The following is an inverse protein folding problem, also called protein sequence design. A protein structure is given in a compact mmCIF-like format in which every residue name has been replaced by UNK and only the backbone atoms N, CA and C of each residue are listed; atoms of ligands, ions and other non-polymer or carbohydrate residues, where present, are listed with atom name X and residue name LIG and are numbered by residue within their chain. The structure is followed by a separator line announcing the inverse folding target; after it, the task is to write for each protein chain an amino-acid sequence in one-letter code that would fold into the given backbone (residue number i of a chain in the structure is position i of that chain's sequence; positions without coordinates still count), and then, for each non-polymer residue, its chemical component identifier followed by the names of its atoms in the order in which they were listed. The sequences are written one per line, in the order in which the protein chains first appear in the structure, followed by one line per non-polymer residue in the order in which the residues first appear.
data_IF_274526826171
#
_entry.id   IF_274526826171
#
_cell.length_a   1.000
_cell.length_b   1.000
_cell.length_c   1.000
_cell.angle_alpha   90.00
_cell.angle_beta   90.00
_cell.angle_gamma   90.00
#
_symmetry.space_group_name_H-M   'P 1'
#
loop_
_entity.id
_entity.type
_entity.pdbx_description
1 polymer ?
#
# COMPACT_ATOMS: atom_id res chain seq x y z
N UNK A 1 22.61 56.35 23.73
CA UNK A 1 23.05 55.21 23.73
C UNK A 1 21.72 54.41 23.45
N UNK A 2 22.01 53.75 21.63
CA UNK A 2 20.69 53.43 20.95
C UNK A 2 20.93 51.27 21.28
N UNK A 3 19.88 50.81 21.82
CA UNK A 3 20.21 49.28 21.77
C UNK A 3 19.77 48.87 20.79
N UNK A 4 20.29 47.86 20.05
CA UNK A 4 20.00 46.85 18.89
C UNK A 4 19.56 45.97 19.32
N UNK A 5 17.93 45.12 19.61
CA UNK A 5 18.14 43.79 19.92
C UNK A 5 17.85 42.99 18.74
N UNK A 6 18.92 42.08 18.87
CA UNK A 6 19.05 41.17 17.15
C UNK A 6 17.89 40.17 17.56
N UNK A 7 16.48 39.74 17.34
CA UNK A 7 15.58 38.87 17.25
C UNK A 7 16.53 37.62 16.62
N UNK A 8 16.89 36.61 17.04
CA UNK A 8 17.13 35.53 16.20
C UNK A 8 16.00 34.21 16.32
N UNK A 9 15.64 34.31 14.99
CA UNK A 9 15.05 33.36 14.82
C UNK A 9 15.63 31.87 14.64
N UNK A 10 15.29 30.54 15.19
CA UNK A 10 15.25 29.31 15.48
C UNK A 10 14.56 28.79 14.42
N UNK A 11 14.98 28.26 13.83
CA UNK A 11 14.14 27.28 12.99
C UNK A 11 14.25 25.72 13.32
N UNK A 12 12.87 25.18 13.56
CA UNK A 12 13.31 23.70 14.40
C UNK A 12 12.78 23.41 13.12
N UNK A 13 13.51 22.32 12.45
CA UNK A 13 13.12 21.49 11.63
C UNK A 13 12.52 19.97 11.98
N UNK A 14 11.33 19.72 12.02
CA UNK A 14 10.54 18.23 12.45
C UNK A 14 10.57 17.36 11.08
N UNK A 15 11.68 16.81 11.14
CA UNK A 15 11.30 15.17 10.15
C UNK A 15 10.11 14.54 10.23
N UNK A 16 9.38 14.32 10.39
CA UNK A 16 8.48 13.16 10.09
C UNK A 16 8.27 12.16 9.34
N UNK A 17 9.35 11.29 10.06
CA UNK A 17 8.88 9.92 8.92
C UNK A 17 7.80 8.87 8.69
N UNK A 18 7.45 9.57 7.60
CA UNK A 18 6.16 8.37 7.41
C UNK A 18 6.70 7.00 7.70
N UNK A 19 5.87 6.13 7.75
CA UNK A 19 6.04 4.76 7.47
C UNK A 19 6.08 3.96 5.74
N UNK A 20 4.98 4.74 5.45
CA UNK A 20 4.32 4.38 4.40
C UNK A 20 4.41 5.91 3.51
N UNK A 21 4.21 6.07 2.34
CA UNK A 21 4.31 6.93 1.31
C UNK A 21 2.62 7.74 1.30
N UNK A 22 2.37 8.84 1.24
CA UNK A 22 0.93 9.17 1.49
C UNK A 22 -0.24 9.01 0.37
N UNK A 23 0.35 8.52 -0.40
CA UNK A 23 -0.17 7.83 -1.75
C UNK A 23 -0.93 6.34 -1.54
N UNK A 24 -0.20 5.85 0.12
CA UNK A 24 -0.86 4.39 0.29
C UNK A 24 -1.80 4.92 1.38
N UNK A 25 -2.14 5.93 1.73
CA UNK A 25 -3.29 6.31 2.31
C UNK A 25 -4.71 5.80 1.77
N UNK A 26 -5.36 4.81 2.49
CA UNK A 26 -6.51 4.45 2.30
C UNK A 26 -7.63 4.95 3.55
N UNK A 27 -8.93 4.32 2.96
CA UNK A 27 -10.02 4.52 3.57
C UNK A 27 -10.26 2.81 4.29
N UNK A 28 -11.22 2.88 5.53
CA UNK A 28 -11.36 1.58 5.61
C UNK A 28 -12.90 1.52 5.32
N UNK A 29 -13.20 0.15 4.92
CA UNK A 29 -14.48 -0.29 4.87
C UNK A 29 -14.66 -1.26 5.48
N UNK A 30 -16.13 -1.71 5.58
CA UNK A 30 -16.72 -3.36 6.20
C UNK A 30 -16.41 -4.02 5.26
N UNK A 31 -16.27 -3.97 4.10
CA UNK A 31 -16.38 -4.89 2.93
C UNK A 31 -14.64 -5.05 2.71
N UNK A 32 -13.98 -6.72 2.68
CA UNK A 32 -12.94 -6.91 2.71
C UNK A 32 -12.25 -7.99 2.07
N UNK A 33 -11.11 -8.00 1.69
CA UNK A 33 -10.56 -9.57 1.64
C UNK A 33 -9.00 -9.50 1.95
N UNK A 34 -8.05 -10.64 2.01
CA UNK A 34 -6.90 -10.33 2.64
C UNK A 34 -6.32 -10.93 1.38
N UNK A 35 -5.39 -10.81 0.58
CA UNK A 35 -4.10 -11.39 0.42
C UNK A 35 -2.66 -11.61 0.64
N UNK A 36 -1.94 -12.62 0.61
CA UNK A 36 -0.62 -12.68 1.08
C UNK A 36 0.16 -13.05 -0.44
N UNK A 37 1.62 -12.83 -0.20
CA UNK A 37 2.38 -12.59 -0.75
C UNK A 37 4.02 -12.51 -0.44
N UNK A 38 4.48 -12.61 -1.34
CA UNK A 38 6.41 -12.11 -1.10
C UNK A 38 6.58 -10.98 -2.32
N UNK A 39 7.22 -10.06 -1.65
CA UNK A 39 7.74 -8.61 -2.14
C UNK A 39 9.16 -8.99 -2.73
N UNK A 40 9.29 -8.83 -3.83
CA UNK A 40 10.55 -8.52 -4.13
C UNK A 40 10.75 -7.04 -5.27
N UNK A 41 11.74 -6.66 -5.31
CA UNK A 41 11.66 -5.84 -6.70
C UNK A 41 13.28 -6.14 -7.64
N UNK A 42 12.82 -6.38 -8.95
CA UNK A 42 13.78 -6.18 -10.21
C UNK A 42 15.01 -7.35 -9.39
N UNK A 43 14.24 -9.30 -8.91
CA UNK A 43 14.86 -10.04 -8.44
C UNK A 43 15.53 -9.98 -6.73
N UNK A 44 15.19 -9.01 -6.25
CA UNK A 44 16.15 -8.53 -4.85
C UNK A 44 14.67 -8.85 -3.85
N UNK A 45 14.84 -9.56 -2.87
CA UNK A 45 13.94 -9.50 -2.05
C UNK A 45 13.42 -8.13 -1.37
N UNK A 46 12.00 -7.91 -1.14
CA UNK A 46 11.96 -6.12 -0.26
C UNK A 46 12.56 -6.37 0.81
N UNK A 47 12.88 -5.13 1.39
CA UNK A 47 13.48 -4.90 2.79
C UNK A 47 11.86 -4.90 3.69
N UNK A 48 12.18 -4.47 4.91
CA UNK A 48 11.27 -4.44 6.05
C UNK A 48 10.88 -3.19 6.13
N UNK A 49 11.20 -2.03 5.11
CA UNK A 49 11.14 -0.83 5.15
C UNK A 49 10.01 -0.16 3.99
N UNK A 50 10.07 -1.73 3.66
CA UNK A 50 8.79 -1.05 1.74
C UNK A 50 7.63 -1.76 2.43
N UNK A 51 6.81 -1.23 1.11
CA UNK A 51 5.32 -1.30 1.49
C UNK A 51 5.07 -1.85 0.02
N UNK A 52 3.56 -2.16 0.01
CA UNK A 52 2.83 -2.66 -0.91
C UNK A 52 1.76 -1.75 -0.75
N UNK A 53 0.77 -1.54 -2.02
CA UNK A 53 -0.52 -0.92 -1.64
C UNK A 53 -1.51 -1.94 -2.88
N UNK A 54 -2.51 -1.84 -2.55
CA UNK A 54 -3.84 -2.27 -4.12
C UNK A 54 -4.19 -1.11 -4.30
N UNK A 55 -4.74 -0.94 -5.29
CA UNK A 55 -5.47 0.07 -5.82
C UNK A 55 -6.36 -0.58 -6.88
N UNK A 56 -7.89 0.29 -7.00
CA UNK A 56 -9.10 0.26 -7.54
C UNK A 56 -9.10 0.62 -9.38
N UNK A 57 -9.81 0.11 -9.93
CA UNK A 57 -9.52 1.17 -10.93
C UNK A 57 -9.59 2.76 -11.34
N UNK A 58 -10.40 3.17 -10.36
CA UNK A 58 -10.05 4.72 -10.80
C UNK A 58 -8.60 5.25 -9.69
N UNK A 59 -7.70 4.13 -9.02
CA UNK A 59 -6.63 4.78 -8.46
C UNK A 59 -6.74 5.00 -7.01
N UNK A 60 -7.66 4.74 -6.63
CA UNK A 60 -7.73 4.93 -5.10
C UNK A 60 -6.88 3.33 -4.53
N UNK A 61 -6.11 4.15 -3.45
CA UNK A 61 -5.60 2.85 -2.38
C UNK A 61 -6.43 2.23 -1.73
N UNK A 62 -6.64 1.25 -2.00
CA UNK A 62 -8.19 0.39 -1.30
C UNK A 62 -7.25 -0.88 -0.15
N UNK A 63 -5.70 -0.31 0.38
CA UNK A 63 -5.01 -0.66 1.29
C UNK A 63 -4.06 -0.75 0.99
N UNK A 64 -3.12 -0.89 2.02
CA UNK A 64 -1.50 -0.91 2.11
C UNK A 64 -0.63 -1.93 3.52
N UNK A 65 0.35 -2.80 3.07
CA UNK A 65 0.49 -3.44 4.29
C UNK A 65 2.79 -3.12 4.25
N UNK A 66 3.29 -2.88 5.52
CA UNK A 66 4.20 -3.05 5.23
C UNK A 66 5.00 -4.60 5.02
N UNK A 67 6.16 -4.80 4.09
CA UNK A 67 6.93 -5.93 3.90
C UNK A 67 8.00 -6.63 5.56
N UNK A 68 7.50 -7.91 5.38
CA UNK A 68 8.04 -8.30 6.84
C UNK A 68 9.31 -9.79 6.30
N UNK A 69 10.64 -9.98 6.86
CA UNK A 69 11.20 -11.10 6.72
C UNK A 69 10.60 -12.27 7.78
N UNK A 70 10.05 -13.13 7.21
CA UNK A 70 10.50 -14.34 7.47
C UNK A 70 10.74 -15.71 6.87
N UNK A 71 11.54 -16.97 7.50
CA UNK A 71 11.85 -17.97 6.45
C UNK A 71 13.09 -17.61 5.17
N UNK A 72 13.67 -16.21 5.37
CA UNK A 72 14.83 -15.66 4.72
C UNK A 72 13.59 -15.50 3.22
N UNK A 73 12.74 -14.73 3.72
CA UNK A 73 11.85 -14.64 2.51
C UNK A 73 10.92 -13.13 2.83
N UNK A 74 10.98 -12.14 1.48
CA UNK A 74 9.98 -11.43 1.98
C UNK A 74 8.34 -11.32 1.96
N UNK A 75 7.67 -11.31 2.49
CA UNK A 75 6.46 -11.52 3.00
C UNK A 75 5.73 -10.30 2.92
N UNK A 76 3.88 -10.45 2.47
CA UNK A 76 3.01 -9.53 3.24
C UNK A 76 1.92 -10.07 3.37
N UNK A 77 1.20 -9.56 4.53
CA UNK A 77 -0.54 -9.45 4.46
C UNK A 77 -1.33 -8.19 4.43
N UNK A 78 -2.00 -8.46 3.34
CA UNK A 78 -2.54 -7.37 2.91
C UNK A 78 -3.91 -7.56 2.53
N UNK A 79 -4.56 -6.63 3.57
CA UNK A 79 -6.30 -6.06 3.43
C UNK A 79 -6.58 -5.61 2.65
N UNK A 80 -7.21 -5.86 1.15
CA UNK A 80 -7.82 -4.89 0.51
C UNK A 80 -9.28 -4.27 0.57
N UNK A 81 -9.63 -3.60 0.78
CA UNK A 81 -10.78 -2.71 1.00
C UNK A 81 -11.98 -2.99 -0.30
N UNK A 82 -13.33 -2.98 -0.20
CA UNK A 82 -14.20 -2.65 -0.97
C UNK A 82 -14.95 -0.92 -0.95
N UNK A 83 -15.56 -0.80 -1.88
CA UNK A 83 -16.06 0.25 -1.78
C UNK A 83 -17.45 0.19 -0.94
N UNK A 84 -17.57 0.96 0.16
CA UNK A 84 -18.67 1.13 1.32
C UNK A 84 -19.86 1.56 0.86
N UNK A 85 -21.05 0.55 0.30
CA UNK A 85 -22.21 1.00 -0.11
C UNK A 85 -23.10 2.24 1.10
N UNK A 86 -22.82 2.07 1.82
CA UNK A 86 -22.57 3.48 2.97
C UNK A 86 -22.91 4.57 2.97
N UNK A 87 -21.44 4.95 2.05
CA UNK A 87 -21.05 6.70 1.85
C UNK A 87 -21.26 6.90 1.06
N UNK A 88 -22.38 7.65 0.68
CA UNK A 88 -22.38 7.80 -0.87
C UNK A 88 -21.24 9.42 -1.35
N UNK A 89 -20.67 9.36 -2.48
CA UNK A 89 -19.89 10.05 -3.04
C UNK A 89 -18.39 9.73 -2.57
N UNK A 90 -18.36 8.94 -1.51
CA UNK A 90 -17.01 8.60 -0.85
C UNK A 90 -16.57 7.03 -2.08
N UNK A 91 -15.57 7.28 -2.67
CA UNK A 91 -14.83 5.64 -3.34
C UNK A 91 -13.27 5.20 -1.78
N UNK A 92 -13.63 4.30 -1.36
CA UNK A 92 -12.48 3.55 -0.35
C UNK A 92 -12.41 2.40 -0.93
N UNK A 93 -12.56 1.81 -2.20
CA UNK A 93 -11.64 0.54 -2.74
C UNK A 93 -13.35 0.05 -4.22
N UNK A 94 -12.87 -1.14 -3.73
CA UNK A 94 -13.04 -2.00 -4.95
C UNK A 94 -14.46 -2.42 -5.06
N UNK A 95 -15.28 -2.46 -5.90
CA UNK A 95 -16.44 -2.86 -6.24
C UNK A 95 -16.10 -4.77 -6.42
N UNK A 96 -17.40 -4.77 -6.36
CA UNK A 96 -17.86 -6.96 -6.14
C UNK A 96 -17.27 -6.94 -7.87
N UNK A 97 -16.45 -8.06 -8.23
CA UNK A 97 -15.92 -7.75 -9.66
C UNK A 97 -14.62 -7.30 -10.23
N UNK A 98 -14.56 -6.05 -9.55
CA UNK A 98 -13.25 -5.69 -9.74
C UNK A 98 -11.98 -5.73 -10.16
N UNK A 99 -10.71 -5.69 -10.86
CA UNK A 99 -9.66 -5.37 -10.96
C UNK A 99 -8.96 -4.68 -10.12
N UNK A 100 -8.00 -5.24 -9.35
CA UNK A 100 -7.21 -4.42 -8.57
C UNK A 100 -5.69 -4.34 -9.45
N UNK A 101 -4.65 -3.42 -8.84
CA UNK A 101 -3.34 -3.54 -9.08
C UNK A 101 -2.27 -3.53 -8.03
N UNK A 102 -1.23 -3.61 -7.58
CA UNK A 102 -0.52 -3.00 -6.97
C UNK A 102 0.50 -2.01 -7.25
N UNK A 103 1.39 -1.59 -6.42
CA UNK A 103 2.39 -0.55 -6.26
C UNK A 103 3.14 -0.88 -5.08
N UNK A 104 4.40 -0.86 -5.43
CA UNK A 104 5.46 -1.02 -4.46
C UNK A 104 6.19 0.30 -4.04
N UNK A 105 6.53 0.72 -2.41
CA UNK A 105 7.54 1.62 -2.21
C UNK A 105 8.80 0.86 -1.63
N UNK A 106 9.68 1.83 -2.50
CA UNK A 106 11.08 1.25 -2.16
C UNK A 106 11.53 2.01 -1.15
N UNK A 107 12.15 1.87 -0.01
CA UNK A 107 12.42 2.62 0.84
C UNK A 107 13.83 3.81 0.62
N UNK A 108 14.85 2.33 0.25
CA UNK A 108 15.99 2.20 -0.26
C UNK A 108 16.33 3.48 -1.30
N UNK A 109 15.40 3.47 -2.41
CA UNK A 109 15.60 4.52 -3.57
C UNK A 109 14.28 5.58 -2.99
N UNK A 110 13.53 5.51 -2.21
CA UNK A 110 12.61 6.35 -2.10
C UNK A 110 11.44 6.80 -3.07
N UNK A 111 11.36 5.77 -4.07
CA UNK A 111 10.74 5.65 -4.89
C UNK A 111 9.36 4.55 -4.84
N UNK A 112 8.47 5.18 -5.80
CA UNK A 112 7.04 3.87 -5.69
C UNK A 112 7.67 3.56 -6.98
N UNK A 113 7.16 2.06 -7.13
CA UNK A 113 7.08 1.64 -8.69
C UNK A 113 5.68 1.10 -8.71
N UNK A 114 5.14 0.71 -9.85
CA UNK A 114 3.32 1.40 -10.19
C UNK A 114 3.81 -0.39 -10.99
N UNK A 115 3.12 -1.74 -10.55
CA UNK A 115 2.72 -2.55 -11.31
C UNK A 115 1.37 -2.51 -11.65
N UNK A 116 1.23 -2.95 -13.61
CA UNK A 116 0.27 -2.61 -14.18
C UNK A 116 -0.26 -3.73 -14.25
N UNK A 117 -0.16 -5.18 -13.66
CA UNK A 117 -0.86 -6.30 -14.06
C UNK A 117 -2.44 -6.02 -13.34
N UNK A 118 -3.32 -6.19 -13.78
CA UNK A 118 -4.68 -6.27 -13.71
C UNK A 118 -5.10 -7.65 -12.78
N UNK A 119 -5.46 -7.96 -11.30
CA UNK A 119 -5.72 -8.91 -10.74
C UNK A 119 -7.84 -8.81 -10.08
N UNK A 120 -8.07 -9.58 -11.25
CA UNK A 120 -9.49 -9.57 -11.56
C UNK A 120 -10.03 -10.71 -10.13
N UNK A 121 -11.59 -10.07 -10.07
CA UNK A 121 -12.30 -11.11 -9.66
C UNK A 121 -11.95 -10.65 -8.02
N UNK A 122 -12.48 -9.16 -7.52
CA UNK A 122 -12.15 -8.93 -6.03
C UNK A 122 -13.55 -9.31 -5.58
N UNK A 123 -13.59 -9.68 -4.58
CA UNK A 123 -14.70 -10.54 -3.77
C UNK A 123 -14.85 -9.76 -2.58
N UNK A 124 -16.06 -9.76 -1.97
CA UNK A 124 -15.52 -9.45 -0.16
C UNK A 124 -15.73 -10.79 0.16
N UNK A 125 -14.67 -10.70 1.13
CA UNK A 125 -14.55 -12.16 1.66
C UNK A 125 -14.74 -11.64 3.25
N UNK A 126 -15.28 -10.71 3.53
CA UNK A 126 -15.22 -10.13 5.44
C UNK A 126 -13.91 -10.38 6.24
N UNK A 127 -12.84 -9.66 5.25
CA UNK A 127 -11.27 -10.38 5.63
C UNK A 127 -10.84 -11.75 5.89
N UNK A 128 -11.56 -12.68 5.17
CA UNK A 128 -11.18 -13.75 4.44
C UNK A 128 -9.76 -13.76 3.54
N UNK A 129 -9.57 -14.70 2.71
CA UNK A 129 -8.87 -14.93 1.98
C UNK A 129 -9.11 -14.45 0.24
N UNK A 130 -8.70 -14.24 -0.42
CA UNK A 130 -8.78 -13.60 -1.64
C UNK A 130 -8.43 -14.58 -2.67
N UNK A 131 -9.29 -15.27 -3.53
CA UNK A 131 -8.55 -16.36 -4.60
C UNK A 131 -8.07 -15.48 -5.73
N UNK A 132 -7.42 -15.35 -6.03
CA UNK A 132 -6.27 -14.75 -7.43
C UNK A 132 -6.38 -15.54 -8.44
N UNK A 133 -6.84 -16.88 -8.99
CA UNK A 133 -6.70 -17.71 -9.83
C UNK A 133 -5.69 -17.84 -10.22
N UNK A 134 -4.42 -17.23 -9.96
CA UNK A 134 -3.12 -17.69 -10.54
C UNK A 134 -2.35 -18.97 -10.19
N UNK A 135 -2.02 -19.87 -10.52
CA UNK A 135 -0.79 -20.68 -10.53
C UNK A 135 0.26 -20.55 -9.15
N UNK A 136 -0.52 -20.77 -7.96
CA UNK A 136 0.27 -20.70 -6.85
C UNK A 136 -0.02 -19.03 -5.87
N UNK A 137 -0.31 -19.43 -5.04
CA UNK A 137 -0.51 -17.82 -3.90
C UNK A 137 1.10 -17.11 -3.71
N UNK A 138 1.72 -17.16 -4.67
CA UNK A 138 2.85 -16.38 -4.42
C UNK A 138 2.92 -15.84 -5.66
N UNK A 139 2.40 -14.14 -5.59
CA UNK A 139 2.49 -13.52 -6.31
C UNK A 139 4.41 -12.83 -5.99
N UNK A 140 4.99 -13.28 -7.25
CA UNK A 140 6.21 -13.13 -7.04
C UNK A 140 6.60 -11.97 -8.42
N UNK A 141 5.87 -10.91 -8.02
CA UNK A 141 6.22 -9.58 -8.15
C UNK A 141 7.21 -8.50 -8.89
N UNK A 142 7.54 -9.17 -10.03
CA UNK A 142 8.71 -8.69 -10.71
C UNK A 142 8.59 -8.99 -12.34
N UNK A 143 8.29 -7.59 -13.18
CA UNK A 143 8.72 -7.11 -13.96
C UNK A 143 8.99 -5.66 -14.55
#
# INVERSE_FOLDING_TARGET
MKWIFKAGTVFYFLTVSFAQPPEFNYNYSPLSAIVLGQASIEETPASNRDWIAAFDPDGVCAGSSNIFETDNRSNFVLQIYGDDPSTENLDEGLFEGDYFTFSFFDFASNTIVHDTTKYYGWENRNGGWLNLNQNDSLLTLIN
#
